data_IF_036260627315
#
_entry.id   IF_036260627315
#
_cell.length_a   1.000
_cell.length_b   1.000
_cell.length_c   1.000
_cell.angle_alpha   90.00
_cell.angle_beta   90.00
_cell.angle_gamma   90.00
#
_symmetry.space_group_name_H-M   'P 1'
#
loop_
_entity.id
_entity.type
_entity.pdbx_description
1 polymer ?
#
# COMPACT_ATOMS: atom_id res chain seq x y z
N UNK A 1 -16.35 8.48 11.37
CA UNK A 1 -16.23 9.57 10.07
C UNK A 1 -15.15 9.11 9.08
N UNK A 2 -15.25 8.24 8.21
CA UNK A 2 -15.56 7.11 7.48
C UNK A 2 -14.10 6.81 7.22
N UNK A 3 -13.48 7.09 7.63
CA UNK A 3 -11.62 7.23 7.18
C UNK A 3 -11.29 7.85 6.19
N UNK A 4 -9.84 7.48 5.59
CA UNK A 4 -8.98 8.00 4.66
C UNK A 4 -9.96 8.35 3.01
N UNK A 5 -10.78 7.16 2.92
CA UNK A 5 -11.81 6.58 1.73
C UNK A 5 -12.59 8.17 2.03
N UNK A 6 -13.37 8.38 3.36
CA UNK A 6 -14.42 10.08 3.30
C UNK A 6 -13.49 11.26 2.55
N UNK A 7 -12.13 11.23 2.89
CA UNK A 7 -11.11 12.92 2.20
C UNK A 7 -11.66 12.24 0.63
N UNK A 8 -11.11 11.15 0.07
CA UNK A 8 -11.24 11.08 -1.49
C UNK A 8 -12.66 11.38 -2.14
N UNK A 9 -13.18 10.82 -1.13
CA UNK A 9 -14.76 10.92 -1.84
C UNK A 9 -15.23 12.15 -1.78
N UNK A 10 -15.00 13.51 -1.10
CA UNK A 10 -15.17 14.26 -0.56
C UNK A 10 -14.27 15.45 -1.82
N UNK A 11 -13.36 15.05 -2.53
CA UNK A 11 -12.37 15.30 -3.19
C UNK A 11 -13.56 15.11 -4.06
N UNK A 12 -13.67 13.68 -4.40
CA UNK A 12 -14.43 13.76 -5.97
C UNK A 12 -15.16 14.49 -6.15
N UNK A 13 -16.26 14.74 -4.89
CA UNK A 13 -17.15 15.55 -5.30
C UNK A 13 -17.24 16.65 -5.22
N UNK A 14 -16.09 17.07 -5.08
CA UNK A 14 -16.14 18.71 -5.59
C UNK A 14 -15.07 19.09 -6.60
N UNK A 15 -14.50 18.04 -7.19
CA UNK A 15 -14.19 18.16 -8.52
C UNK A 15 -15.14 18.10 -9.64
N UNK A 16 -16.13 16.81 -9.30
CA UNK A 16 -17.56 16.74 -10.08
C UNK A 16 -18.04 18.09 -10.10
N UNK A 17 -18.35 18.72 -9.15
CA UNK A 17 -18.95 20.18 -9.26
C UNK A 17 -18.43 21.34 -9.87
N UNK A 18 -16.49 21.05 -9.83
CA UNK A 18 -15.99 22.60 -10.75
C UNK A 18 -16.06 21.75 -11.75
N UNK A 19 -16.68 20.70 -12.49
CA UNK A 19 -16.83 20.10 -14.03
C UNK A 19 -15.85 19.23 -14.55
N UNK A 20 -15.18 19.47 -13.67
CA UNK A 20 -14.23 17.94 -14.00
C UNK A 20 -14.36 17.05 -14.30
N UNK A 21 -13.61 16.34 -15.52
CA UNK A 21 -13.76 14.98 -16.44
C UNK A 21 -13.27 14.23 -15.64
N UNK A 22 -13.62 13.04 -14.90
CA UNK A 22 -12.87 11.87 -13.98
C UNK A 22 -13.22 10.81 -15.00
N UNK A 23 -12.27 10.15 -15.55
CA UNK A 23 -12.45 8.64 -16.13
C UNK A 23 -11.56 7.85 -15.38
N UNK A 24 -12.07 6.76 -15.13
CA UNK A 24 -11.34 5.37 -14.55
C UNK A 24 -11.19 4.46 -15.62
N UNK A 25 -10.64 3.17 -15.12
CA UNK A 25 -10.25 2.47 -16.65
C UNK A 25 -9.42 2.63 -17.92
N UNK A 26 -8.69 4.30 -17.89
CA UNK A 26 -8.15 4.75 -18.63
C UNK A 26 -6.61 5.07 -18.64
N UNK A 27 -6.11 4.19 -18.49
CA UNK A 27 -4.71 3.65 -17.96
C UNK A 27 -3.63 4.50 -19.26
N UNK A 28 -3.07 5.97 -19.55
CA UNK A 28 -2.56 5.84 -20.01
C UNK A 28 -1.27 5.05 -20.54
N UNK A 29 -0.75 4.86 -21.96
CA UNK A 29 0.09 4.75 -22.39
C UNK A 29 1.10 5.35 -22.70
N UNK A 30 1.20 6.53 -23.07
CA UNK A 30 1.58 6.98 -23.41
C UNK A 30 1.82 8.82 -23.32
N UNK A 31 2.89 10.08 -23.17
CA UNK A 31 2.63 11.08 -22.81
C UNK A 31 3.27 11.51 -24.20
N UNK A 32 2.79 12.11 -25.28
CA UNK A 32 3.07 12.78 -26.72
C UNK A 32 3.81 13.56 -26.45
N UNK A 33 4.71 14.10 -26.86
CA UNK A 33 5.66 15.44 -27.14
C UNK A 33 5.77 15.98 -28.15
N UNK A 34 5.07 17.30 -28.80
CA UNK A 34 5.37 18.12 -29.98
C UNK A 34 6.54 18.79 -29.78
N UNK A 35 7.68 18.93 -30.45
CA UNK A 35 8.49 19.73 -30.30
C UNK A 35 9.50 19.55 -28.71
N UNK A 36 8.96 20.80 -27.84
CA UNK A 36 9.34 20.90 -26.24
C UNK A 36 8.18 21.03 -25.56
N UNK A 37 6.88 20.49 -26.17
CA UNK A 37 5.55 20.46 -25.49
C UNK A 37 4.84 19.06 -24.98
N UNK A 38 4.34 18.31 -24.45
CA UNK A 38 3.61 17.88 -23.67
C UNK A 38 2.11 18.68 -23.71
N UNK A 39 0.94 17.87 -24.68
CA UNK A 39 0.21 18.65 -25.03
C UNK A 39 -0.88 17.33 -25.05
N UNK A 40 -0.56 15.96 -25.79
CA UNK A 40 -1.44 14.63 -25.69
C UNK A 40 -1.04 13.65 -24.87
N UNK A 41 -1.79 12.82 -24.50
CA UNK A 41 -1.46 11.48 -24.05
C UNK A 41 -2.60 10.26 -25.06
N UNK A 42 -1.73 9.12 -24.93
CA UNK A 42 -2.26 8.44 -25.41
C UNK A 42 -2.67 7.00 -24.39
N UNK A 43 -4.11 7.06 -24.65
CA UNK A 43 -4.90 5.79 -23.76
C UNK A 43 -3.93 4.26 -23.90
N UNK A 44 -4.20 3.25 -23.32
CA UNK A 44 -3.86 2.01 -23.60
C UNK A 44 -5.14 1.50 -24.54
N UNK A 45 -6.54 2.38 -24.56
CA UNK A 45 -7.32 2.00 -25.87
C UNK A 45 -6.53 2.62 -27.22
N UNK A 46 -6.18 3.08 -27.42
CA UNK A 46 -5.74 3.91 -28.80
C UNK A 46 -6.35 5.15 -29.05
N UNK A 47 -6.65 5.64 -28.05
CA UNK A 47 -7.94 7.12 -27.99
C UNK A 47 -6.50 8.14 -27.43
N UNK A 48 -6.19 9.67 -28.47
CA UNK A 48 -6.18 10.42 -28.15
C UNK A 48 -6.74 11.58 -27.43
N UNK A 49 -5.76 11.87 -25.90
CA UNK A 49 -6.47 13.41 -25.27
C UNK A 49 -5.92 14.61 -25.35
N UNK A 50 -5.99 15.41 -26.21
CA UNK A 50 -5.20 16.67 -26.04
C UNK A 50 -5.46 17.44 -25.79
N UNK A 51 -4.38 18.52 -24.67
CA UNK A 51 -4.97 19.81 -23.94
C UNK A 51 -3.67 20.84 -24.09
N UNK A 52 -3.98 21.64 -23.54
CA UNK A 52 -2.81 22.75 -23.83
C UNK A 52 -1.80 22.27 -22.69
N UNK A 53 -2.15 21.31 -21.91
CA UNK A 53 -0.79 21.31 -20.67
C UNK A 53 -1.39 19.54 -20.25
N UNK A 54 -0.21 19.00 -19.71
CA UNK A 54 -0.06 17.66 -18.81
C UNK A 54 0.22 17.56 -17.80
N UNK A 55 -0.72 17.13 -16.33
CA UNK A 55 0.33 17.03 -15.63
C UNK A 55 -0.45 15.62 -15.26
N UNK A 56 1.09 14.71 -14.74
CA UNK A 56 1.82 14.11 -14.26
C UNK A 56 1.44 13.78 -12.85
N UNK A 57 0.70 13.12 -12.03
CA UNK A 57 0.82 12.67 -10.65
C UNK A 57 1.27 10.99 -10.39
N UNK A 58 2.27 10.60 -11.51
CA UNK A 58 2.74 9.21 -11.17
C UNK A 58 3.97 9.22 -11.14
N UNK A 59 4.39 8.23 -10.56
CA UNK A 59 5.65 7.65 -9.97
C UNK A 59 6.91 8.15 -11.03
N UNK A 60 8.22 9.32 -11.00
CA UNK A 60 8.82 9.89 -11.90
C UNK A 60 9.56 8.77 -12.82
N UNK A 61 9.73 7.54 -12.20
CA UNK A 61 10.45 6.52 -12.86
C UNK A 61 9.57 5.85 -13.75
N UNK A 62 8.30 5.90 -13.58
CA UNK A 62 7.43 5.48 -14.53
C UNK A 62 6.94 6.25 -15.43
N UNK A 63 6.91 7.52 -15.28
CA UNK A 63 6.69 8.42 -16.20
C UNK A 63 8.29 8.79 -17.30
N UNK A 64 9.12 8.82 -16.78
CA UNK A 64 10.39 9.20 -17.58
C UNK A 64 11.19 7.62 -18.15
N UNK A 65 10.46 6.47 -17.62
CA UNK A 65 10.88 5.13 -18.68
C UNK A 65 10.12 4.72 -19.28
N UNK A 66 8.84 5.07 -19.28
CA UNK A 66 8.24 3.86 -19.80
C UNK A 66 6.99 4.91 -20.08
N UNK A 67 6.51 6.44 -20.21
CA UNK A 67 5.69 6.84 -20.62
C UNK A 67 5.99 8.23 -21.49
N UNK A 68 6.93 8.74 -21.23
CA UNK A 68 7.84 9.15 -22.32
C UNK A 68 9.20 8.90 -23.09
N UNK A 69 8.45 8.74 -24.34
CA UNK A 69 9.56 8.28 -24.86
C UNK A 69 11.25 9.03 -25.09
N UNK A 70 12.15 8.03 -24.79
CA UNK A 70 13.55 8.37 -24.42
C UNK A 70 14.33 9.31 -25.57
N UNK A 71 13.72 9.27 -26.67
CA UNK A 71 14.12 10.65 -27.58
C UNK A 71 13.85 11.86 -26.69
N UNK A 72 12.90 12.06 -26.18
CA UNK A 72 12.41 13.33 -25.48
C UNK A 72 13.70 13.98 -24.31
N UNK A 73 14.39 12.86 -24.06
CA UNK A 73 14.77 13.25 -22.73
C UNK A 73 16.41 13.29 -22.41
N UNK A 74 17.15 14.32 -22.06
CA UNK A 74 18.98 14.47 -22.18
C UNK A 74 19.48 13.34 -21.80
N UNK A 75 20.58 12.95 -21.88
CA UNK A 75 21.26 11.55 -21.68
C UNK A 75 21.34 11.24 -20.12
N UNK A 76 21.77 12.47 -19.86
CA UNK A 76 21.70 12.71 -18.47
C UNK A 76 20.89 12.98 -17.16
N UNK A 77 19.97 13.00 -17.61
CA UNK A 77 18.09 13.04 -16.80
C UNK A 77 18.06 11.23 -17.00
N UNK A 78 17.88 10.55 -18.19
CA UNK A 78 18.06 9.58 -18.79
C UNK A 78 18.46 8.59 -17.75
N UNK A 79 19.98 8.95 -17.38
CA UNK A 79 21.10 8.09 -16.25
C UNK A 79 20.50 8.22 -14.57
N UNK A 80 20.48 9.29 -14.47
CA UNK A 80 19.62 9.73 -13.26
C UNK A 80 18.25 8.79 -13.13
N UNK A 81 17.23 8.87 -14.22
CA UNK A 81 16.33 7.79 -14.05
C UNK A 81 16.22 6.79 -13.87
N UNK A 82 17.23 6.15 -14.50
CA UNK A 82 17.26 4.84 -14.70
C UNK A 82 18.45 4.13 -13.31
N UNK A 83 18.74 5.48 -12.77
CA UNK A 83 19.67 4.87 -11.47
C UNK A 83 18.64 4.99 -10.05
N UNK A 84 17.49 5.82 -10.19
CA UNK A 84 16.24 6.23 -9.11
C UNK A 84 15.60 4.83 -8.78
N UNK A 85 16.29 4.57 -7.25
CA UNK A 85 15.50 3.53 -6.78
C UNK A 85 14.37 3.59 -6.37
N UNK A 86 13.19 2.66 -6.58
CA UNK A 86 11.63 2.80 -6.76
C UNK A 86 11.94 1.31 -6.00
N UNK A 87 11.40 0.96 -4.56
CA UNK A 87 10.87 0.14 -3.83
C UNK A 87 10.22 0.33 -2.50
N UNK A 88 9.52 -0.34 -1.77
CA UNK A 88 8.65 -0.15 -0.48
C UNK A 88 9.65 -1.03 0.72
N UNK A 89 10.33 -0.73 1.13
CA UNK A 89 10.96 -1.88 2.08
C UNK A 89 9.84 -2.08 3.46
N UNK A 90 8.60 -2.33 2.56
CA UNK A 90 7.75 -2.28 3.90
C UNK A 90 6.64 -3.73 3.31
N UNK A 91 5.96 -4.30 4.32
CA UNK A 91 5.11 -5.28 4.42
C UNK A 91 3.65 -4.44 4.89
N UNK A 92 2.52 -4.77 4.04
CA UNK A 92 1.57 -4.10 4.98
C UNK A 92 0.35 -5.41 5.10
N UNK A 93 0.24 -5.66 6.13
CA UNK A 93 -1.24 -6.32 6.99
C UNK A 93 -2.23 -5.87 7.52
N UNK A 94 -3.41 -6.73 7.21
CA UNK A 94 -4.49 -6.18 8.34
C UNK A 94 -4.90 -7.40 8.61
N UNK A 95 -5.52 -7.45 9.62
CA UNK A 95 -5.93 -7.77 10.62
C UNK A 95 -7.53 -7.90 11.12
N UNK A 96 -8.49 -8.74 11.18
CA UNK A 96 -9.58 -8.77 12.20
C UNK A 96 -9.55 -9.51 13.23
N UNK A 97 -9.61 -8.75 14.58
CA UNK A 97 -9.68 -9.39 15.79
C UNK A 97 -10.46 -9.49 16.96
N UNK A 98 -10.93 -10.62 17.25
CA UNK A 98 -12.11 -10.69 18.65
C UNK A 98 -12.01 -10.28 19.35
N UNK A 99 -10.42 -9.97 19.99
CA UNK A 99 -10.22 -8.89 20.85
C UNK A 99 -9.16 -7.93 20.72
N UNK A 100 -9.19 -7.21 21.64
CA UNK A 100 -7.70 -6.30 21.86
C UNK A 100 -6.25 -7.18 22.12
N UNK A 101 -5.37 -6.98 21.26
CA UNK A 101 -3.98 -7.52 21.71
C UNK A 101 -3.74 -7.20 23.29
N UNK A 102 -3.31 -7.98 24.16
CA UNK A 102 -2.73 -7.51 25.53
C UNK A 102 -1.48 -7.91 25.47
N UNK A 103 -1.37 -6.70 25.40
CA UNK A 103 0.47 -6.12 25.50
C UNK A 103 0.84 -6.56 26.69
N UNK A 104 2.13 -6.87 27.22
CA UNK A 104 3.23 -7.52 28.61
C UNK A 104 3.43 -5.91 28.81
N UNK A 105 3.82 -5.22 28.25
CA UNK A 105 4.06 -3.68 28.98
C UNK A 105 2.52 -2.70 29.89
N UNK A 106 1.59 -3.22 28.79
CA UNK A 106 0.39 -2.60 29.36
C UNK A 106 -0.70 -3.60 29.30
N UNK A 107 -0.66 -4.43 30.09
CA UNK A 107 -1.48 -5.24 30.17
C UNK A 107 -3.44 -5.07 30.17
N UNK A 108 -3.57 -6.33 29.62
CA UNK A 108 -5.55 -5.93 29.39
C UNK A 108 -6.02 -5.48 27.96
N UNK A 109 -7.31 -6.94 27.77
CA UNK A 109 -8.34 -6.85 26.60
C UNK A 109 -9.06 -5.62 26.18
N UNK A 110 -9.43 -4.80 27.33
CA UNK A 110 -10.44 -3.88 27.42
C UNK A 110 -9.73 -2.82 26.56
N UNK A 111 -10.70 -2.08 26.07
CA UNK A 111 -10.33 -0.42 25.07
C UNK A 111 -9.47 0.65 26.50
N UNK A 112 -8.10 0.57 25.97
CA UNK A 112 -7.20 1.93 26.48
C UNK A 112 -6.63 2.66 25.72
N UNK A 113 -6.33 3.68 26.30
CA UNK A 113 -5.63 4.95 25.51
C UNK A 113 -4.76 4.40 23.90
N UNK A 114 -3.84 3.37 24.79
CA UNK A 114 -2.59 2.61 23.57
C UNK A 114 -3.05 2.49 22.90
N UNK A 115 -4.61 1.40 22.70
CA UNK A 115 -5.30 0.82 21.39
C UNK A 115 -5.65 1.62 21.02
N UNK A 116 -5.85 3.03 21.30
CA UNK A 116 -6.47 4.23 20.20
C UNK A 116 -5.22 5.40 19.65
N UNK A 117 -3.77 4.66 20.01
CA UNK A 117 -2.88 5.35 19.33
C UNK A 117 -1.88 4.52 18.54
N UNK A 118 -1.04 5.50 17.97
CA UNK A 118 0.30 4.55 17.36
C UNK A 118 1.00 3.77 17.73
N UNK A 119 1.06 2.19 17.82
CA UNK A 119 2.01 1.10 18.70
C UNK A 119 2.68 0.87 17.45
N UNK A 120 4.09 0.89 18.40
CA UNK A 120 5.45 0.70 17.98
C UNK A 120 6.19 -0.25 18.61
N UNK A 121 6.51 -1.40 17.47
CA UNK A 121 7.76 -2.67 18.31
C UNK A 121 8.66 -2.51 17.47
N UNK A 122 9.73 -1.91 18.15
CA UNK A 122 11.00 -1.67 17.90
C UNK A 122 11.84 -1.06 19.20
N UNK A 123 12.09 -1.57 20.33
CA UNK A 123 12.24 -1.42 21.49
C UNK A 123 14.01 -0.42 21.43
N UNK A 124 14.64 -1.04 20.92
CA UNK A 124 16.10 -0.25 21.34
C UNK A 124 16.69 -0.09 19.45
N UNK A 125 17.53 0.67 20.01
CA UNK A 125 18.82 1.12 18.26
C UNK A 125 19.59 -0.40 17.64
N UNK A 126 19.98 -1.10 18.57
CA UNK A 126 20.33 -2.67 18.28
C UNK A 126 19.40 -3.45 17.55
N UNK A 127 17.98 -3.49 18.18
CA UNK A 127 16.74 -3.92 17.39
C UNK A 127 16.84 -3.60 15.91
N UNK A 128 16.72 -1.96 15.81
CA UNK A 128 16.55 -1.29 14.39
C UNK A 128 17.78 -2.08 13.76
N UNK A 129 18.89 -2.02 13.90
CA UNK A 129 20.42 -2.10 13.02
C UNK A 129 19.96 -3.46 12.76
N UNK A 130 19.50 -4.59 13.76
CA UNK A 130 19.35 -6.21 13.75
C UNK A 130 18.51 -6.25 12.36
N UNK A 131 17.07 -5.83 12.54
CA UNK A 131 16.26 -5.77 11.69
C UNK A 131 16.34 -5.00 9.99
N UNK A 132 17.71 -3.97 10.03
CA UNK A 132 18.00 -3.73 8.73
C UNK A 132 18.63 -4.65 8.53
N UNK A 133 20.25 -4.80 8.50
CA UNK A 133 21.33 -6.01 8.41
C UNK A 133 20.10 -7.50 8.14
N UNK A 134 19.33 -8.19 8.89
CA UNK A 134 18.86 -9.24 8.32
C UNK A 134 17.75 -9.37 7.18
N UNK A 135 17.27 -8.03 7.05
CA UNK A 135 16.48 -7.49 5.65
C UNK A 135 17.27 -7.44 4.26
N UNK A 136 18.84 -7.20 4.95
CA UNK A 136 19.72 -6.52 3.30
C UNK A 136 20.35 -8.22 3.62
N UNK A 137 20.47 -9.08 3.88
CA UNK A 137 21.10 -10.44 4.11
C UNK A 137 20.39 -11.47 3.59
N UNK A 138 18.90 -11.67 4.45
CA UNK A 138 17.88 -12.68 3.90
C UNK A 138 16.54 -11.96 2.98
N UNK A 139 16.68 -10.99 2.98
CA UNK A 139 15.12 -10.72 2.20
C UNK A 139 14.45 -9.73 2.87
N UNK A 140 13.62 -9.96 4.52
CA UNK A 140 13.52 -9.61 5.49
C UNK A 140 13.81 -10.08 6.86
N UNK A 141 13.38 -9.23 7.73
CA UNK A 141 13.69 -9.05 9.06
C UNK A 141 13.06 -10.18 9.91
N UNK A 142 13.74 -11.39 10.72
CA UNK A 142 13.35 -11.83 11.66
C UNK A 142 12.35 -11.14 12.75
N UNK A 143 13.14 -10.18 13.06
CA UNK A 143 12.20 -9.08 13.89
C UNK A 143 12.09 -8.36 13.20
N UNK A 144 10.64 -7.43 12.46
CA UNK A 144 10.88 -6.38 11.84
C UNK A 144 10.15 -5.43 12.60
N UNK A 145 10.29 -4.24 12.59
CA UNK A 145 9.61 -2.81 13.24
C UNK A 145 8.08 -3.34 12.92
N UNK A 146 7.34 -3.17 13.75
CA UNK A 146 6.23 -3.25 13.10
C UNK A 146 4.79 -2.59 14.20
N UNK A 147 4.70 -1.38 13.44
CA UNK A 147 3.54 -0.19 13.32
C UNK A 147 1.93 -1.04 13.47
N UNK A 148 1.06 -0.74 14.68
CA UNK A 148 -0.07 -1.48 14.42
C UNK A 148 -1.02 0.36 14.91
N UNK A 149 -1.66 0.20 13.89
CA UNK A 149 -2.92 0.70 14.18
C UNK A 149 -4.51 -0.46 14.97
N UNK A 150 -5.22 0.16 15.42
CA UNK A 150 -6.57 -0.33 15.30
C UNK A 150 -7.60 0.75 15.01
N UNK A 151 -7.93 1.18 13.91
CA UNK A 151 -8.90 2.30 13.88
C UNK A 151 -10.02 1.88 13.97
N UNK A 152 -10.79 0.96 14.71
CA UNK A 152 -11.62 0.64 14.86
C UNK A 152 -12.23 1.07 16.26
N UNK A 153 -11.00 1.45 16.97
CA UNK A 153 -11.02 1.82 18.63
C UNK A 153 -11.67 3.55 18.66
N UNK A 154 -11.19 3.88 17.10
CA UNK A 154 -11.95 5.16 17.29
C UNK A 154 -13.02 5.45 16.47
N UNK A 155 -13.26 4.53 15.19
CA UNK A 155 -14.27 4.49 14.65
C UNK A 155 -14.86 3.25 14.30
N UNK A 156 -16.01 3.11 15.28
CA UNK A 156 -16.90 2.08 15.20
C UNK A 156 -17.45 1.21 14.05
N UNK A 157 -17.69 2.33 13.15
CA UNK A 157 -18.11 2.06 12.11
C UNK A 157 -17.28 0.72 11.08
N UNK A 158 -15.73 0.94 11.41
CA UNK A 158 -15.27 0.23 10.83
C UNK A 158 -15.31 -1.37 11.07
N UNK A 159 -15.87 -2.25 12.14
CA UNK A 159 -16.08 -3.45 12.59
C UNK A 159 -16.66 -3.89 13.57
N UNK A 160 -17.89 -4.81 13.57
CA UNK A 160 -19.08 -5.35 14.02
C UNK A 160 -18.45 -5.17 15.61
N UNK A 161 -19.46 -4.87 16.60
CA UNK A 161 -19.25 -4.79 18.19
C UNK A 161 -18.76 -5.68 19.02
N UNK A 162 -17.43 -5.40 19.72
CA UNK A 162 -16.85 -6.33 20.00
C UNK A 162 -15.37 -7.30 19.24
N UNK A 163 -15.47 -6.46 18.54
CA UNK A 163 -14.48 -6.67 16.94
C UNK A 163 -13.31 -5.61 16.43
N UNK A 164 -12.36 -6.17 16.22
CA UNK A 164 -11.69 -5.01 16.27
C UNK A 164 -10.60 -5.19 14.37
N UNK A 165 -10.35 -4.00 13.92
CA UNK A 165 -9.54 -4.16 12.61
C UNK A 165 -8.58 -3.77 13.28
N UNK A 166 -6.94 -4.19 12.93
CA UNK A 166 -5.98 -3.80 13.03
C UNK A 166 -5.34 -3.67 11.78
N UNK A 167 -4.62 -2.61 11.29
CA UNK A 167 -3.61 -2.43 10.22
C UNK A 167 -1.88 -2.36 10.52
N UNK A 168 -1.35 -3.35 10.20
CA UNK A 168 0.02 -3.76 10.46
C UNK A 168 1.01 -2.71 8.93
N UNK A 169 2.06 -1.78 9.70
CA UNK A 169 2.86 -1.27 9.11
C UNK A 169 4.30 -1.65 9.43
N UNK A 170 4.55 -2.41 8.63
CA UNK A 170 6.34 -3.81 8.96
C UNK A 170 7.15 -3.11 8.40
N UNK A 171 8.10 -2.93 8.86
CA UNK A 171 9.30 -2.19 8.33
C UNK A 171 10.69 -3.40 7.79
N UNK A 172 11.53 -3.21 6.67
CA UNK A 172 12.60 -3.98 6.62
C UNK A 172 12.25 -5.16 6.11
N UNK A 173 11.34 -5.36 5.31
CA UNK A 173 10.89 -6.18 3.83
C UNK A 173 11.92 -5.63 2.40
N UNK A 174 12.47 -6.58 1.73
CA UNK A 174 13.66 -6.13 0.98
C UNK A 174 12.41 -6.23 -0.52
N UNK A 175 12.20 -5.08 -1.35
CA UNK A 175 11.22 -4.93 -2.60
C UNK A 175 11.14 -6.11 -3.18
N UNK A 176 12.51 -6.62 -3.07
CA UNK A 176 13.33 -8.12 -4.60
C UNK A 176 13.63 -9.03 -3.48
N UNK A 177 13.75 -10.08 -3.94
CA UNK A 177 13.93 -11.12 -2.66
C UNK A 177 15.65 -11.57 -3.62
N UNK A 178 16.46 -12.43 -2.90
CA UNK A 178 17.64 -12.64 -3.21
C UNK A 178 17.50 -14.29 -3.85
N UNK A 179 18.21 -14.35 -4.78
CA UNK A 179 18.25 -15.71 -5.48
C UNK A 179 17.03 -16.01 -6.09
N UNK A 180 16.73 -14.72 -6.75
CA UNK A 180 15.53 -15.19 -7.94
C UNK A 180 13.97 -15.60 -7.18
N UNK A 181 13.67 -15.77 -5.93
CA UNK A 181 13.02 -15.91 -5.00
C UNK A 181 11.78 -14.94 -5.00
N UNK A 182 10.66 -15.32 -5.00
CA UNK A 182 8.96 -14.82 -5.42
C UNK A 182 8.56 -13.77 -4.16
N UNK A 183 8.23 -12.66 -3.80
CA UNK A 183 7.18 -12.58 -2.96
C UNK A 183 6.02 -13.30 -2.39
N UNK A 184 5.09 -13.79 -3.95
CA UNK A 184 4.17 -14.72 -4.11
C UNK A 184 4.25 -15.94 -3.04
N UNK A 185 5.73 -16.73 -3.27
CA UNK A 185 6.03 -17.70 -2.23
C UNK A 185 5.61 -18.11 -1.15
N UNK A 186 6.76 -16.54 -0.78
CA UNK A 186 7.11 -16.09 0.91
C UNK A 186 6.41 -15.11 1.90
N UNK A 187 5.09 -14.83 1.11
CA UNK A 187 4.35 -13.53 1.46
C UNK A 187 3.77 -14.21 3.03
N UNK A 188 3.41 -15.69 2.84
CA UNK A 188 3.00 -16.12 4.15
C UNK A 188 3.73 -16.17 5.36
N UNK A 189 4.76 -16.73 5.30
CA UNK A 189 5.88 -16.79 5.82
C UNK A 189 6.99 -15.67 6.46
N UNK A 190 6.76 -14.40 5.67
CA UNK A 190 6.97 -13.32 6.13
C UNK A 190 5.28 -12.49 7.25
N UNK A 191 4.57 -13.11 6.93
CA UNK A 191 3.25 -12.75 7.23
C UNK A 191 3.21 -13.67 8.95
N UNK A 192 3.71 -14.31 8.95
CA UNK A 192 4.11 -15.63 10.04
C UNK A 192 5.09 -15.01 10.88
N UNK A 193 6.25 -14.30 10.44
CA UNK A 193 7.18 -13.94 11.05
C UNK A 193 6.77 -12.51 11.94
N UNK A 194 5.95 -12.02 11.18
CA UNK A 194 5.30 -10.51 11.57
C UNK A 194 4.27 -10.80 13.13
N UNK A 195 3.90 -11.96 12.94
CA UNK A 195 2.74 -12.26 13.97
C UNK A 195 3.73 -12.89 14.64
N UNK A 196 4.40 -13.63 14.80
CA UNK A 196 5.31 -14.04 15.95
C UNK A 196 6.23 -12.58 16.92
N UNK A 197 6.50 -11.92 15.56
CA UNK A 197 6.88 -10.66 16.69
C UNK A 197 5.89 -9.91 17.63
N UNK A 198 4.44 -9.98 16.96
CA UNK A 198 3.77 -9.21 17.58
C UNK A 198 3.53 -10.03 18.95
N UNK A 199 3.74 -11.64 19.07
CA UNK A 199 3.21 -12.50 19.98
C UNK A 199 3.91 -12.19 21.13
N UNK A 200 5.08 -11.70 20.85
CA UNK A 200 6.37 -11.55 21.45
C UNK A 200 5.54 -10.12 22.68
N UNK A 201 5.55 -9.46 22.24
CA UNK A 201 4.86 -8.25 22.89
C UNK A 201 3.15 -8.48 23.06
N UNK A 202 2.50 -9.56 22.64
CA UNK A 202 0.74 -9.01 22.82
C UNK A 202 0.81 -10.94 22.67
N UNK A 203 0.55 -11.67 23.80
CA UNK A 203 0.76 -13.34 23.81
C UNK A 203 -0.55 -13.92 22.82
N UNK A 204 -1.90 -12.84 23.31
CA UNK A 204 -3.26 -13.56 22.98
C UNK A 204 -3.45 -13.27 21.11
N UNK A 205 -2.38 -12.59 20.76
CA UNK A 205 -2.41 -11.60 19.15
C UNK A 205 -3.12 -13.01 18.42
N UNK A 206 -2.24 -13.86 18.37
CA UNK A 206 -2.86 -15.38 17.31
C UNK A 206 -4.03 -15.57 17.42
N UNK A 207 -4.33 -16.05 18.62
CA UNK A 207 -6.00 -16.52 18.96
C UNK A 207 -6.93 -15.14 18.40
N UNK A 208 -6.18 -13.76 18.67
CA UNK A 208 -6.97 -13.11 18.51
C UNK A 208 -7.59 -12.73 17.36
N UNK A 209 -6.64 -13.19 15.99
CA UNK A 209 -6.87 -13.14 14.53
C UNK A 209 -7.63 -14.73 14.18
N UNK A 210 -8.72 -13.19 13.78
CA UNK A 210 -9.97 -14.34 13.41
C UNK A 210 -10.13 -14.97 12.10
N UNK A 211 -9.53 -13.21 11.16
CA UNK A 211 -9.04 -13.44 9.30
C UNK A 211 -8.24 -12.41 9.39
N UNK A 212 -7.40 -12.93 8.42
CA UNK A 212 -6.55 -12.46 7.98
C UNK A 212 -7.65 -11.15 6.46
N UNK A 213 -7.33 -9.87 7.02
CA UNK A 213 -8.03 -9.39 5.57
C UNK A 213 -6.74 -8.59 4.60
N UNK A 214 -7.25 -9.61 3.03
CA UNK A 214 -6.62 -8.92 2.01
C UNK A 214 -6.97 -7.81 2.02
N UNK A 215 -6.07 -6.73 1.41
CA UNK A 215 -6.95 -5.30 0.99
C UNK A 215 -7.39 -5.20 -0.06
N UNK A 216 -7.44 -6.24 -1.02
CA UNK A 216 -8.13 -6.22 -2.53
C UNK A 216 -9.25 -6.97 -2.38
N UNK A 217 -9.99 -6.75 -0.79
CA UNK A 217 -11.54 -7.38 -0.62
C UNK A 217 -12.35 -6.62 -0.74
N UNK A 218 -13.37 -6.32 -1.40
CA UNK A 218 -13.80 -5.44 -1.93
C UNK A 218 -14.51 -3.94 -0.91
N UNK A 219 -14.48 -4.66 0.17
CA UNK A 219 -15.26 -3.66 1.64
C UNK A 219 -14.25 -2.86 2.05
N UNK A 220 -12.68 -3.17 2.19
CA UNK A 220 -11.94 -2.57 2.67
C UNK A 220 -10.75 -2.44 2.07
N UNK A 221 -10.98 -1.13 1.23
CA UNK A 221 -9.93 -0.42 0.27
C UNK A 221 -9.01 0.78 1.37
N UNK A 222 -8.01 0.25 2.01
CA UNK A 222 -7.22 0.79 2.58
C UNK A 222 -6.47 1.82 1.62
N UNK A 223 -5.84 2.68 1.02
CA UNK A 223 -4.94 3.12 0.12
C UNK A 223 -3.57 2.03 0.45
N UNK A 224 -3.57 1.14 0.01
CA UNK A 224 -2.28 0.74 -0.04
C UNK A 224 -1.60 0.72 -1.78
N UNK A 225 -0.53 1.30 -1.55
CA UNK A 225 0.36 1.68 -2.63
C UNK A 225 1.27 0.77 -2.91
N UNK A 226 0.40 -0.93 -3.45
CA UNK A 226 1.47 -1.62 -4.03
C UNK A 226 1.06 -1.53 -5.77
N UNK A 227 1.69 -0.91 -6.59
CA UNK A 227 2.26 -1.30 -7.74
C UNK A 227 3.89 -1.52 -8.27
N UNK A 228 3.86 -3.31 -8.07
CA UNK A 228 4.74 -3.47 -8.92
C UNK A 228 4.34 -4.26 -10.00
N UNK A 229 4.26 -3.53 -10.90
CA UNK A 229 4.83 -3.99 -12.74
C UNK A 229 4.61 -4.97 -13.29
N UNK A 230 3.53 -5.66 -12.74
CA UNK A 230 3.04 -6.77 -14.05
C UNK A 230 1.37 -7.41 -13.37
N UNK A 231 0.73 -6.89 -14.36
CA UNK A 231 -0.63 -7.66 -14.62
C UNK A 231 -0.41 -8.79 -14.65
N UNK A 232 -1.52 -9.48 -13.84
CA UNK A 232 -2.66 -10.28 -13.91
C UNK A 232 -3.96 -10.54 -14.21
N UNK A 233 -4.12 -11.66 -14.83
CA UNK A 233 -5.07 -11.53 -16.24
C UNK A 233 -7.16 -11.75 -15.18
N UNK A 234 -7.38 -10.62 -14.98
CA UNK A 234 -8.81 -10.95 -14.23
C UNK A 234 -9.79 -10.25 -14.91
N UNK A 235 -10.84 -10.91 -15.95
CA UNK A 235 -11.85 -9.97 -16.22
C UNK A 235 -13.14 -9.79 -15.39
N UNK A 236 -13.61 -8.90 -14.94
CA UNK A 236 -14.75 -9.43 -14.09
C UNK A 236 -15.59 -8.91 -15.26
N UNK A 237 -16.92 -10.02 -15.15
CA UNK A 237 -18.11 -9.57 -15.76
C UNK A 237 -18.48 -9.11 -14.74
N UNK A 238 -19.84 -8.14 -15.44
CA UNK A 238 -20.58 -7.49 -14.63
C UNK A 238 -22.01 -7.39 -15.80
N UNK A 239 -22.62 -8.42 -15.50
CA UNK A 239 -24.01 -8.26 -15.81
C UNK A 239 -24.97 -6.88 -15.99
N UNK A 240 -26.19 -6.78 -16.75
CA UNK A 240 -27.38 -5.76 -16.82
C UNK A 240 -27.37 -5.52 -15.86
N UNK A 241 -28.16 -4.63 -15.11
CA UNK A 241 -28.80 -3.73 -14.10
C UNK A 241 -30.20 -3.16 -15.33
N UNK A 242 -31.11 -4.21 -15.15
CA UNK A 242 -31.87 -3.96 -15.36
C UNK A 242 -32.81 -2.71 -14.37
N UNK A 243 -33.83 -1.99 -15.01
CA UNK A 243 -35.15 -1.04 -14.61
C UNK A 243 -35.41 -0.29 -13.23
#
# INVERSE_FOLDING_TARGET
MGGMGAITQAMLKEAEHLGVTIRIKAEVKEVLIDGNRATRVRLSSGETVTDSKVIANVGPKLLYSQLIGEQHLEPEFRRRVRGFKVGSGTFRMNVALSELPDFTCKPGTHLQPHHQSGIVIGPTMDYLERAYVDATQYGWSKQPIVEILIPSTIDPSLAPEGQHVASLFCQQFAPELSDGKNWDDYREQAAETIIDTVISYAPNFRDAIYRRVNPLSARFRAPVWFDQGRHPPWRLRVGPIVG
#
